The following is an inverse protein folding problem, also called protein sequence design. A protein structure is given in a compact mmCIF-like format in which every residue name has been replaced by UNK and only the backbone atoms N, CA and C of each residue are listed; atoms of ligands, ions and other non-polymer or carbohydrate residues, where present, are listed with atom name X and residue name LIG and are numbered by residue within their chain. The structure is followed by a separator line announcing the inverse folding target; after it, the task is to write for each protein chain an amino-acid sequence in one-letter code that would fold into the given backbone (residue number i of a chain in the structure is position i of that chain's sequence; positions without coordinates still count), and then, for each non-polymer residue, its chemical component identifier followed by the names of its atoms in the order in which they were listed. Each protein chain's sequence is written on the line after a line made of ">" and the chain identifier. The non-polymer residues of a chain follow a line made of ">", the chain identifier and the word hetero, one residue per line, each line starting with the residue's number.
data_IF_602929614585
#
_entry.id   IF_602929614585
#
_cell.length_a   1.000
_cell.length_b   1.000
_cell.length_c   1.000
_cell.angle_alpha   90.00
_cell.angle_beta   90.00
_cell.angle_gamma   90.00
#
_symmetry.space_group_name_H-M   'P 1'
#
loop_
_entity.id
_entity.type
_entity.pdbx_description
1 polymer ?
#
# COMPACT_ATOMS: atom_id res chain seq x y z
N UNK A 1 17.64 5.31 -19.14
CA UNK A 1 17.62 4.64 -20.16
C UNK A 1 16.39 5.86 -21.11
N UNK A 2 15.80 5.65 -21.84
CA UNK A 2 15.25 6.70 -22.65
C UNK A 2 14.25 6.82 -22.37
N UNK A 3 12.97 5.50 -22.09
CA UNK A 3 11.89 5.15 -21.53
C UNK A 3 11.67 5.38 -20.34
N UNK A 4 10.93 7.07 -19.81
CA UNK A 4 10.23 6.98 -18.29
C UNK A 4 11.53 8.34 -17.78
N UNK A 5 12.73 9.01 -18.96
CA UNK A 5 13.14 9.87 -17.74
C UNK A 5 12.21 10.84 -18.13
N UNK A 6 11.32 11.60 -18.77
CA UNK A 6 10.76 12.71 -18.28
C UNK A 6 10.06 13.09 -16.64
N UNK A 7 9.81 11.54 -16.51
CA UNK A 7 9.22 11.56 -14.49
C UNK A 7 10.32 12.44 -14.02
N UNK A 8 11.83 12.48 -14.35
CA UNK A 8 12.60 13.29 -13.91
C UNK A 8 12.41 15.04 -13.81
N UNK A 9 11.99 15.41 -14.70
CA UNK A 9 11.77 16.57 -15.51
C UNK A 9 10.69 17.26 -14.25
N UNK A 10 9.86 16.35 -14.11
CA UNK A 10 8.44 16.42 -12.91
C UNK A 10 9.00 16.85 -11.52
N UNK A 11 8.51 17.99 -11.11
CA UNK A 11 8.83 18.98 -9.79
C UNK A 11 8.41 17.64 -8.92
N UNK A 12 9.07 17.92 -7.47
CA UNK A 12 8.71 17.47 -5.96
C UNK A 12 7.42 17.68 -5.68
N UNK A 13 6.50 18.67 -5.93
CA UNK A 13 5.25 19.09 -5.75
C UNK A 13 4.27 18.17 -6.16
N UNK A 14 4.64 17.40 -7.60
CA UNK A 14 3.87 16.64 -8.48
C UNK A 14 3.82 14.80 -7.42
N UNK A 15 5.19 14.45 -7.30
CA UNK A 15 5.51 13.79 -6.50
C UNK A 15 4.41 13.75 -5.11
N UNK A 16 4.64 14.47 -4.36
CA UNK A 16 3.88 14.76 -3.27
C UNK A 16 2.48 14.72 -3.15
N UNK A 17 1.70 15.13 -4.59
CA UNK A 17 -0.01 14.94 -4.43
C UNK A 17 -0.16 13.40 -4.84
N UNK A 18 0.66 13.15 -5.69
CA UNK A 18 0.09 11.21 -5.81
C UNK A 18 0.66 10.60 -4.28
N UNK A 19 1.56 10.43 -3.62
CA UNK A 19 1.77 9.97 -2.12
C UNK A 19 0.74 10.57 -1.06
N UNK A 20 0.10 11.95 -1.58
CA UNK A 20 -0.91 12.40 -0.88
C UNK A 20 -2.09 11.48 -1.01
N UNK A 21 -2.35 11.35 -2.53
CA UNK A 21 -3.65 11.12 -2.53
C UNK A 21 -3.79 9.45 -2.65
N UNK A 22 -2.33 8.77 -2.22
CA UNK A 22 -2.57 7.27 -2.31
C UNK A 22 -2.45 6.89 -0.83
N UNK A 23 -1.93 8.13 -0.20
CA UNK A 23 -2.02 7.45 1.66
C UNK A 23 -3.92 7.95 1.69
N UNK A 24 -4.72 8.70 1.46
CA UNK A 24 -5.85 9.11 1.68
C UNK A 24 -6.49 7.76 1.36
N UNK A 25 -6.36 7.01 -0.17
CA UNK A 25 -6.74 6.04 -0.37
C UNK A 25 -6.62 4.59 0.62
N UNK A 26 -5.56 4.98 0.92
CA UNK A 26 -4.75 3.73 1.73
C UNK A 26 -5.60 3.49 3.05
N UNK A 27 -5.50 5.10 3.88
CA UNK A 27 -6.10 5.04 4.98
C UNK A 27 -7.88 5.03 5.25
N UNK A 28 -8.34 5.50 3.50
CA UNK A 28 -9.84 5.17 3.64
C UNK A 28 -10.15 3.97 3.08
N UNK A 29 -9.28 2.59 2.88
CA UNK A 29 -9.27 1.64 2.36
C UNK A 29 -9.66 0.98 4.09
N UNK A 30 -8.17 1.32 4.79
CA UNK A 30 -8.03 0.89 6.03
C UNK A 30 -9.21 1.06 7.14
N UNK A 31 -9.58 2.27 7.29
CA UNK A 31 -11.09 2.36 8.00
C UNK A 31 -12.19 1.92 7.67
N UNK A 32 -12.02 1.81 6.12
CA UNK A 32 -13.06 0.66 5.85
C UNK A 32 -13.51 -0.92 6.22
N UNK A 33 -11.89 -1.31 5.88
CA UNK A 33 -12.00 -2.41 6.33
C UNK A 33 -12.51 -2.93 7.96
N UNK A 34 -11.47 -1.89 8.31
CA UNK A 34 -12.12 -1.98 10.18
C UNK A 34 -13.51 -1.70 10.69
N UNK A 35 -13.67 -1.14 10.32
CA UNK A 35 -15.06 -1.42 10.37
C UNK A 35 -16.34 -2.40 10.01
N UNK A 36 -15.46 -3.32 8.87
CA UNK A 36 -16.67 -4.66 8.80
C UNK A 36 -15.72 -5.56 9.20
N UNK A 37 -14.62 -5.25 10.18
CA UNK A 37 -13.94 -6.57 10.63
C UNK A 37 -13.09 -7.16 9.99
N UNK A 38 -12.57 -6.88 8.63
CA UNK A 38 -11.74 -7.13 8.38
C UNK A 38 -10.16 -7.01 8.69
N UNK A 39 -9.79 -7.57 9.72
CA UNK A 39 -8.26 -7.38 10.36
C UNK A 39 -7.39 -7.45 9.25
N UNK A 40 -6.97 -8.47 8.89
CA UNK A 40 -6.34 -8.71 7.87
C UNK A 40 -6.08 -7.53 6.58
N UNK A 41 -6.99 -7.30 6.40
CA UNK A 41 -7.42 -6.47 4.94
C UNK A 41 -6.75 -5.04 5.73
N UNK A 42 -7.65 -4.52 6.56
CA UNK A 42 -7.35 -3.19 7.37
C UNK A 42 -5.48 -2.93 7.63
N UNK A 43 -4.74 -3.97 8.48
CA UNK A 43 -3.33 -4.16 8.48
C UNK A 43 -2.49 -3.46 7.12
N UNK A 44 -3.54 -4.65 6.22
CA UNK A 44 -2.85 -4.59 4.25
C UNK A 44 -2.68 -2.85 4.27
N UNK A 45 -3.85 -2.14 4.49
CA UNK A 45 -4.32 -0.93 3.65
C UNK A 45 -3.44 0.36 4.65
N UNK A 46 -3.09 -0.40 6.37
CA UNK A 46 -2.40 0.61 7.23
C UNK A 46 -1.15 0.63 6.78
N UNK A 47 -0.34 -0.75 6.09
CA UNK A 47 0.72 -0.89 6.29
C UNK A 47 1.33 0.02 4.78
N UNK A 48 0.32 -0.29 3.33
CA UNK A 48 0.39 1.04 2.54
C UNK A 48 0.63 2.59 2.84
N UNK A 49 -0.59 2.69 3.66
CA UNK A 49 -0.76 4.02 4.14
C UNK A 49 0.58 4.79 4.83
N UNK A 50 1.15 3.86 5.92
CA UNK A 50 2.62 4.10 6.17
C UNK A 50 3.78 4.14 5.23
N UNK A 51 4.03 3.48 4.04
CA UNK A 51 4.64 3.41 3.19
C UNK A 51 4.34 4.90 2.01
N UNK A 52 3.52 5.24 2.16
CA UNK A 52 3.18 6.41 1.50
C UNK A 52 3.50 7.35 2.20
N UNK A 53 3.47 7.80 3.49
CA UNK A 53 4.13 9.07 4.42
C UNK A 53 5.27 8.68 4.66
N UNK A 54 6.31 7.53 4.21
CA UNK A 54 7.57 7.50 4.38
C UNK A 54 8.00 8.22 3.00
N UNK A 55 7.34 8.11 1.88
CA UNK A 55 7.59 8.55 0.37
C UNK A 55 7.45 9.93 0.92
N UNK A 56 6.71 10.15 1.35
CA UNK A 56 6.59 11.91 1.06
C UNK A 56 7.76 12.17 2.29
N UNK A 57 8.24 11.09 3.41
CA UNK A 57 9.64 12.40 4.17
C UNK A 57 11.03 12.01 2.78
N UNK A 58 11.03 10.97 2.25
CA UNK A 58 11.47 10.80 1.36
C UNK A 58 11.72 11.88 0.09
N UNK A 59 10.74 12.34 -0.33
CA UNK A 59 10.46 13.42 -1.38
C UNK A 59 10.74 14.54 -1.07
N UNK A 60 10.60 15.25 0.34
CA UNK A 60 10.95 16.34 1.20
C UNK A 60 12.45 16.38 1.52
N UNK A 61 13.00 15.89 1.45
CA UNK A 61 14.39 15.72 2.30
C UNK A 61 14.56 15.68 3.48
N UNK A 62 13.27 15.38 4.35
CA UNK A 62 13.13 15.17 5.41
C UNK A 62 14.23 14.54 6.38
N UNK A 63 13.84 13.39 6.22
CA UNK A 63 14.58 12.44 6.24
C UNK A 63 15.72 12.15 5.56
N UNK A 64 17.10 12.36 6.10
CA UNK A 64 18.30 12.45 6.26
C UNK A 64 18.67 11.21 6.14
N UNK A 65 17.57 9.36 6.06
CA UNK A 65 18.15 8.61 6.22
C UNK A 65 18.50 7.86 4.64
N UNK A 66 19.12 7.38 4.49
CA UNK A 66 19.61 6.66 3.44
C UNK A 66 18.86 5.15 3.05
N UNK A 67 17.69 5.48 3.94
CA UNK A 67 16.71 4.23 4.14
C UNK A 67 14.83 4.76 3.69
N UNK A 68 14.94 5.83 3.98
CA UNK A 68 13.18 6.09 3.94
C UNK A 68 12.92 5.82 2.74
N UNK A 69 13.27 5.48 1.59
CA UNK A 69 12.76 4.84 0.31
C UNK A 69 12.61 3.77 0.30
N UNK A 70 13.93 2.76 1.00
CA UNK A 70 13.80 1.00 0.95
C UNK A 70 12.85 0.83 2.43
N UNK A 71 12.83 1.36 3.33
CA UNK A 71 11.58 1.17 4.24
C UNK A 71 10.12 1.50 3.89
N UNK A 72 9.96 1.94 2.71
CA UNK A 72 8.88 2.72 1.89
C UNK A 72 7.93 1.39 1.76
N UNK A 73 9.61 0.92 0.15
CA UNK A 73 9.51 0.09 -0.29
C UNK A 73 9.23 -1.28 0.35
N UNK A 74 9.50 -1.54 1.44
CA UNK A 74 9.19 -2.79 2.29
C UNK A 74 7.60 -2.99 3.05
N UNK A 75 7.08 -1.55 3.56
CA UNK A 75 5.97 -1.50 4.10
C UNK A 75 4.87 -2.11 2.75
N UNK A 76 5.66 -1.41 1.74
CA UNK A 76 4.28 -1.63 0.18
C UNK A 76 4.40 -3.01 -0.13
N UNK A 77 5.82 -3.84 0.29
CA UNK A 77 5.43 -5.38 -0.07
C UNK A 77 5.16 -5.97 0.87
N UNK A 78 4.81 -5.49 2.12
CA UNK A 78 4.24 -6.22 3.20
C UNK A 78 2.65 -5.99 2.86
N UNK A 79 2.89 -4.82 2.46
CA UNK A 79 0.48 -4.62 2.14
C UNK A 79 0.18 -5.25 1.14
N UNK A 80 1.21 -5.32 -0.14
CA UNK A 80 0.92 -6.32 -1.39
C UNK A 80 0.91 -7.33 -1.11
N UNK A 81 2.11 -8.10 -0.60
CA UNK A 81 1.65 -9.50 -0.47
C UNK A 81 0.41 -10.17 1.11
N UNK A 82 0.30 -8.95 2.28
CA UNK A 82 -1.04 -9.12 3.29
C UNK A 82 -2.03 -9.08 2.24
N UNK A 83 -2.42 -8.05 0.88
CA UNK A 83 -3.43 -8.00 0.18
C UNK A 83 -3.55 -9.25 -0.24
N UNK A 84 -2.81 -9.57 -0.75
CA UNK A 84 -2.89 -11.05 -1.98
C UNK A 84 -3.46 -12.26 -1.33
N UNK A 85 -3.02 -12.08 0.31
CA UNK A 85 -3.06 -13.17 1.31
C UNK A 85 -4.83 -13.46 1.16
N UNK A 86 -5.01 -12.16 2.18
CA UNK A 86 -6.30 -12.16 2.22
C UNK A 86 -7.17 -12.47 0.96
N UNK A 87 -6.83 -11.88 -0.10
CA UNK A 87 -7.59 -12.57 -1.01
C UNK A 87 -7.48 -14.09 -1.62
N UNK A 88 -6.71 -14.49 -1.67
CA UNK A 88 -6.69 -16.03 -1.09
C UNK A 88 -7.36 -16.94 -0.33
N UNK A 89 -7.19 -16.33 0.91
CA UNK A 89 -7.89 -16.70 1.78
C UNK A 89 -9.54 -16.70 2.13
N UNK A 90 -9.84 -15.46 1.40
CA UNK A 90 -11.34 -15.46 0.96
C UNK A 90 -12.06 -16.21 0.17
N UNK A 91 -11.41 -16.13 -0.93
CA UNK A 91 -11.70 -17.06 -1.83
C UNK A 91 -11.35 -18.89 -1.89
N UNK A 92 -10.27 -19.22 -1.00
CA UNK A 92 -10.42 -20.20 -0.95
C UNK A 92 -11.79 -20.90 0.80
N UNK A 93 -11.95 -20.06 1.68
CA UNK A 93 -13.37 -19.86 2.04
C UNK A 93 -14.52 -20.31 1.94
N UNK A 94 -14.83 -19.53 0.62
CA UNK A 94 -16.12 -19.40 -0.16
C UNK A 94 -16.11 -20.44 -0.68
N UNK A 95 -14.63 -21.18 -1.47
CA UNK A 95 -15.04 -22.54 -1.87
C UNK A 95 -15.11 -24.17 -1.06
N UNK A 96 -14.95 -23.98 -0.01
CA UNK A 96 -15.38 -24.85 0.74
C UNK A 96 -16.57 -25.77 1.06
N UNK A 97 -17.60 -24.81 0.86
CA UNK A 97 -18.97 -25.09 0.84
C UNK A 97 -19.44 -25.97 -0.33
N UNK A 98 -18.61 -25.65 -1.66
CA UNK A 98 -19.31 -25.96 -2.52
C UNK A 98 -18.47 -27.63 -2.79
N UNK A 99 -17.38 -28.60 -2.25
CA UNK A 99 -17.05 -29.73 -2.19
C UNK A 99 -17.96 -30.38 -0.95
N UNK A 100 -18.31 -30.14 0.13
CA UNK A 100 -18.89 -31.00 0.87
C UNK A 100 -20.20 -30.46 1.14
N UNK A 101 -21.11 -30.46 -0.34
CA UNK A 101 -22.32 -30.37 -0.72
C UNK A 101 -22.46 -31.26 -2.32
N UNK A 102 -21.40 -32.37 -2.46
CA UNK A 102 -21.05 -33.65 -3.75
C UNK A 102 -20.50 -34.78 -2.70
#
# INVERSE_FOLDING_TARGET
>A
MPWGDWINDLPTAFFMVVHIAAFALGAGFAWQAFKRELTLLGTAFSLFALAELTYMTYHLDWTVFLFAHTIAEVFDLVAFVAVFAAAVLQVAAARRPLHEAR
#
